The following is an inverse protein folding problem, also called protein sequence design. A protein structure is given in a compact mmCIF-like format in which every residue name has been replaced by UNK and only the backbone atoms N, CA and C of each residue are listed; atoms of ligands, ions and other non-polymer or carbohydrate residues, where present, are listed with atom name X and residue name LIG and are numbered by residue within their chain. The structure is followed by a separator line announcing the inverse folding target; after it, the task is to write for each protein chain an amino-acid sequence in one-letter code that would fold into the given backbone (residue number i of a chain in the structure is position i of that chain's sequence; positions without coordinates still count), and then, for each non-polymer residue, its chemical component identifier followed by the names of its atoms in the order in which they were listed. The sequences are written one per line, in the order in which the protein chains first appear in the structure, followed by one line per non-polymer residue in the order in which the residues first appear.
data_IF_695967575259
#
_entry.id   IF_695967575259
#
_cell.length_a   1.000
_cell.length_b   1.000
_cell.length_c   1.000
_cell.angle_alpha   90.00
_cell.angle_beta   90.00
_cell.angle_gamma   90.00
#
_symmetry.space_group_name_H-M   'P 1'
#
loop_
_entity.id
_entity.type
_entity.pdbx_description
1 polymer ?
#
# COMPACT_ATOMS: atom_id res chain seq x y z
N UNK A 1 -1.98 0.51 -15.16
CA UNK A 1 -2.69 -0.72 -14.69
C UNK A 1 -3.87 -0.78 -15.77
N UNK A 2 -3.82 -1.03 -17.34
CA UNK A 2 -4.58 -1.24 -17.87
C UNK A 2 -5.67 -2.57 -18.09
N UNK A 3 -5.33 -3.75 -17.17
CA UNK A 3 -6.20 -4.76 -17.12
C UNK A 3 -7.34 -4.59 -16.28
N UNK A 4 -6.57 -4.21 -15.01
CA UNK A 4 -7.80 -3.92 -13.75
C UNK A 4 -9.17 -2.32 -13.99
N UNK A 5 -8.39 -1.50 -14.98
CA UNK A 5 -9.38 -0.57 -14.72
C UNK A 5 -10.49 -1.48 -16.26
N UNK A 6 -9.96 -1.98 -16.67
CA UNK A 6 -11.04 -2.25 -17.20
C UNK A 6 -11.63 -3.77 -16.65
N UNK A 7 -11.58 -4.21 -16.12
CA UNK A 7 -12.35 -5.36 -15.18
C UNK A 7 -13.21 -4.42 -14.07
N UNK A 8 -12.98 -3.50 -13.64
CA UNK A 8 -13.51 -3.11 -12.61
C UNK A 8 -14.62 -1.99 -13.75
N UNK A 9 -14.46 -1.68 -14.91
CA UNK A 9 -15.07 -0.79 -15.84
C UNK A 9 -16.16 -2.01 -16.57
N UNK A 10 -16.05 -3.15 -16.96
CA UNK A 10 -16.88 -4.10 -17.69
C UNK A 10 -16.71 -5.14 -16.82
N UNK A 11 -15.93 -5.84 -16.30
CA UNK A 11 -16.13 -6.99 -15.47
C UNK A 11 -17.01 -7.61 -14.10
N UNK A 12 -17.17 -6.24 -13.17
CA UNK A 12 -17.05 -6.06 -12.40
C UNK A 12 -17.57 -4.77 -11.10
N UNK A 13 -18.73 -4.32 -11.18
CA UNK A 13 -19.29 -3.61 -10.04
C UNK A 13 -18.60 -3.40 -8.39
N UNK A 14 -17.38 -3.07 -8.50
CA UNK A 14 -16.86 -3.27 -7.28
C UNK A 14 -17.82 -2.00 -6.36
N UNK A 15 -18.13 -2.35 -5.04
CA UNK A 15 -18.53 -2.00 -4.23
C UNK A 15 -17.41 -1.48 -3.14
N UNK A 16 -16.20 -2.13 -2.93
CA UNK A 16 -14.90 -1.86 -1.73
C UNK A 16 -13.60 -2.57 -3.04
N UNK A 17 -12.78 -1.65 -2.84
CA UNK A 17 -11.96 -2.08 -2.80
C UNK A 17 -10.07 -1.64 -2.25
N UNK A 18 -9.48 -2.69 -1.37
CA UNK A 18 -8.44 -2.46 -0.31
C UNK A 18 -7.16 -2.54 -1.36
N UNK A 19 -6.76 -1.23 -1.35
CA UNK A 19 -5.18 -1.63 -1.29
C UNK A 19 -3.83 -1.54 -0.62
N UNK A 20 -3.25 -2.69 -0.43
CA UNK A 20 -2.13 -2.81 -0.20
C UNK A 20 -0.80 -3.69 -0.51
N UNK A 21 -0.21 -2.59 -0.48
CA UNK A 21 1.29 -2.09 -1.65
C UNK A 21 2.37 -1.26 -0.52
N UNK A 22 3.30 -1.37 -0.64
CA UNK A 22 4.50 -1.25 0.24
C UNK A 22 5.44 -1.63 0.67
N UNK A 23 5.78 -3.33 0.85
CA UNK A 23 6.23 -4.20 1.68
C UNK A 23 7.38 -4.21 0.53
N UNK A 24 7.12 -4.64 -0.78
CA UNK A 24 8.16 -4.77 -1.69
C UNK A 24 9.11 -3.88 -2.14
N UNK A 25 8.22 -2.38 -2.13
CA UNK A 25 8.64 -0.98 -2.25
C UNK A 25 10.00 -0.81 -1.53
N UNK A 26 9.61 -1.12 -0.30
CA UNK A 26 10.73 -0.77 1.25
C UNK A 26 11.67 -1.75 1.11
N UNK A 27 12.21 -2.44 -0.07
CA UNK A 27 13.18 -3.61 -0.35
C UNK A 27 14.69 -2.66 -0.51
N UNK A 28 15.48 -2.84 0.65
CA UNK A 28 16.94 -2.37 0.34
C UNK A 28 18.33 -2.30 -0.47
N UNK A 29 18.04 -4.35 -0.40
CA UNK A 29 19.25 -4.83 -0.41
C UNK A 29 18.83 -6.58 -0.86
N UNK A 30 19.58 -7.08 -1.52
CA UNK A 30 19.50 -8.87 -1.85
C UNK A 30 18.99 -8.65 -3.28
N UNK A 31 18.39 -10.06 -3.60
CA UNK A 31 18.08 -10.72 -5.20
C UNK A 31 16.69 -9.22 -5.58
N UNK A 32 15.95 -9.46 -4.27
CA UNK A 32 14.52 -8.75 -4.88
C UNK A 32 14.83 -7.00 -5.02
N UNK A 33 15.67 -6.67 -5.24
CA UNK A 33 16.25 -5.08 -4.61
C UNK A 33 15.81 -4.45 -6.01
N UNK A 34 15.17 -5.60 -6.96
CA UNK A 34 14.41 -4.78 -8.74
C UNK A 34 13.10 -4.45 -7.97
N UNK A 35 12.69 -4.60 -7.46
CA UNK A 35 11.29 -4.32 -6.62
C UNK A 35 11.23 -3.12 -5.78
N UNK A 36 12.63 -2.42 -5.71
CA UNK A 36 12.47 -1.31 -4.53
C UNK A 36 11.59 -0.08 -5.11
N UNK A 37 11.02 0.80 -4.47
CA UNK A 37 10.78 2.33 -5.12
C UNK A 37 10.87 2.94 -3.83
N UNK A 38 11.39 3.95 -4.71
CA UNK A 38 12.22 5.51 -3.92
C UNK A 38 11.16 6.05 -2.87
N UNK A 39 10.72 6.01 -1.72
CA UNK A 39 9.59 6.73 -0.90
C UNK A 39 8.50 7.71 -1.53
N UNK A 40 9.47 8.45 -1.83
CA UNK A 40 8.35 9.77 -2.83
C UNK A 40 7.34 9.06 -4.37
N UNK A 41 8.55 8.28 -5.22
CA UNK A 41 7.69 7.54 -6.41
C UNK A 41 6.26 6.98 -5.19
N UNK A 42 6.85 6.21 -4.73
CA UNK A 42 5.85 5.13 -3.83
C UNK A 42 4.22 6.31 -3.47
N UNK A 43 4.56 7.27 -2.70
CA UNK A 43 3.67 7.69 -2.41
C UNK A 43 2.75 8.42 -3.52
N UNK A 44 2.99 8.74 -4.86
CA UNK A 44 3.20 9.96 -6.00
C UNK A 44 2.35 8.15 -6.49
N UNK A 45 2.75 7.17 -6.95
CA UNK A 45 2.13 5.95 -7.25
C UNK A 45 1.17 5.63 -6.81
N UNK A 46 1.04 5.05 -5.26
CA UNK A 46 0.01 5.21 -4.79
C UNK A 46 -1.45 5.81 -4.73
N UNK A 47 -1.20 7.21 -5.17
CA UNK A 47 -1.95 8.40 -5.04
C UNK A 47 -2.82 8.19 -6.78
N UNK A 48 -1.91 8.00 -7.97
CA UNK A 48 -2.17 7.49 -9.19
C UNK A 48 -3.11 6.32 -8.87
N UNK A 49 -3.01 5.22 -8.17
CA UNK A 49 -3.78 4.20 -8.18
C UNK A 49 -5.16 4.30 -7.96
N UNK A 50 -5.15 5.45 -6.61
CA UNK A 50 -6.19 5.69 -6.25
C UNK A 50 -7.27 6.60 -7.21
N UNK A 51 -6.43 7.36 -7.87
CA UNK A 51 -7.64 8.23 -9.01
C UNK A 51 -7.57 7.56 -9.92
N UNK A 52 -7.15 6.69 -10.21
CA UNK A 52 -7.51 5.19 -11.26
C UNK A 52 -8.67 4.58 -10.77
N UNK A 53 -8.66 4.19 -9.37
CA UNK A 53 -9.75 3.56 -8.86
C UNK A 53 -11.18 3.94 -8.76
N UNK A 54 -10.93 4.88 -8.22
CA UNK A 54 -11.96 5.67 -7.75
C UNK A 54 -12.83 6.04 -8.76
N UNK A 55 -13.12 6.58 -9.75
CA UNK A 55 -13.91 6.46 -10.63
C UNK A 55 -14.37 5.37 -11.68
N UNK A 56 -13.84 4.11 -10.70
CA UNK A 56 -14.42 3.10 -11.35
C UNK A 56 -15.52 2.36 -10.48
N UNK A 57 -15.67 2.62 -9.40
CA UNK A 57 -16.27 2.05 -8.45
C UNK A 57 -17.94 2.18 -8.50
N UNK A 58 -18.78 1.28 -8.08
CA UNK A 58 -20.04 1.51 -8.20
C UNK A 58 -20.24 2.55 -7.38
N UNK A 59 -22.02 2.89 -7.68
CA UNK A 59 -22.08 4.12 -6.57
C UNK A 59 -21.92 3.82 -5.16
N UNK A 60 -21.21 5.15 -4.29
CA UNK A 60 -21.18 4.60 -3.06
C UNK A 60 -20.03 3.80 -2.56
N UNK A 61 -19.40 3.41 -3.71
CA UNK A 61 -18.39 1.99 -3.57
C UNK A 61 -17.13 3.06 -2.43
N UNK A 62 -16.31 1.96 -1.87
CA UNK A 62 -15.21 2.18 -1.03
C UNK A 62 -13.81 2.07 -1.32
N UNK A 63 -13.16 2.97 -1.33
CA UNK A 63 -11.09 2.41 -1.19
C UNK A 63 -11.25 2.55 0.23
N UNK A 64 -10.47 1.14 0.99
CA UNK A 64 -9.73 0.96 2.29
C UNK A 64 -8.24 1.03 1.38
N UNK A 65 -7.05 1.73 1.90
CA UNK A 65 -5.86 1.54 2.14
C UNK A 65 -5.21 0.69 2.89
N UNK A 66 -4.06 -0.45 3.13
CA UNK A 66 -4.05 -0.82 3.97
C UNK A 66 -2.35 -1.02 4.17
N UNK A 67 -1.56 -0.10 4.99
CA UNK A 67 -0.54 -0.22 5.48
C UNK A 67 0.41 -1.20 5.37
N UNK A 68 1.62 -1.31 4.76
CA UNK A 68 2.62 -2.54 4.45
C UNK A 68 2.73 -2.91 6.15
N UNK A 69 2.66 -4.40 6.47
CA UNK A 69 2.93 -4.77 7.65
C UNK A 69 3.94 -4.73 8.57
N UNK A 70 4.62 -5.09 9.66
CA UNK A 70 5.65 -4.67 10.13
C UNK A 70 6.64 -6.28 9.52
N UNK A 71 7.61 -5.61 10.02
CA UNK A 71 8.57 -6.68 9.27
C UNK A 71 9.29 -7.13 10.79
N UNK A 72 9.59 -8.62 10.83
CA UNK A 72 10.49 -9.16 12.18
C UNK A 72 11.92 -8.73 11.30
N UNK A 73 12.58 -8.15 12.02
CA UNK A 73 14.03 -7.95 11.38
C UNK A 73 15.11 -8.99 11.46
N UNK A 74 14.99 -10.00 12.53
CA UNK A 74 15.50 -11.48 12.86
C UNK A 74 14.94 -12.26 12.09
N UNK A 75 13.77 -12.04 11.02
CA UNK A 75 13.17 -13.55 10.28
C UNK A 75 13.56 -12.86 8.99
N UNK A 76 14.33 -11.52 8.61
CA UNK A 76 14.75 -11.26 7.87
C UNK A 76 16.05 -11.28 7.14
N UNK A 77 16.95 -11.75 5.90
CA UNK A 77 18.07 -12.04 5.89
C UNK A 77 18.97 -10.25 5.49
N UNK A 78 18.05 -9.29 5.90
CA UNK A 78 18.48 -7.84 5.93
C UNK A 78 17.66 -7.22 4.39
N UNK A 79 17.47 -8.12 3.81
CA UNK A 79 17.06 -7.46 2.63
C UNK A 79 15.68 -6.25 2.86
N UNK A 80 14.68 -6.27 4.11
CA UNK A 80 14.40 -5.62 4.49
C UNK A 80 14.31 -5.16 6.17
N UNK A 81 13.77 -4.17 6.75
CA UNK A 81 14.09 -3.90 7.86
C UNK A 81 12.67 -2.88 8.30
N UNK A 82 11.99 -3.15 9.33
CA UNK A 82 10.89 -2.38 10.19
C UNK A 82 11.02 -1.20 10.31
N UNK A 83 11.99 -0.59 10.32
CA UNK A 83 12.68 1.06 10.30
C UNK A 83 12.15 1.30 9.00
N UNK A 84 13.02 0.61 7.56
CA UNK A 84 12.35 1.19 6.62
C UNK A 84 10.95 0.93 6.41
N UNK A 85 10.09 -0.36 6.23
CA UNK A 85 9.33 -0.60 5.89
C UNK A 85 8.08 0.33 7.00
N UNK A 86 8.26 0.77 8.36
CA UNK A 86 7.65 2.18 8.50
C UNK A 86 7.28 3.97 8.34
N UNK A 87 8.67 3.44 7.61
CA UNK A 87 8.58 4.99 6.35
C UNK A 87 7.32 4.88 5.05
N UNK A 88 7.18 3.77 5.30
CA UNK A 88 5.79 3.21 4.20
C UNK A 88 4.60 3.12 4.22
N UNK A 89 4.76 2.81 5.48
CA UNK A 89 3.35 2.68 6.26
C UNK A 89 3.05 4.27 6.69
N UNK A 90 4.00 5.32 7.13
CA UNK A 90 3.67 6.95 7.92
C UNK A 90 3.11 6.85 6.16
N UNK A 91 3.59 7.09 4.96
CA UNK A 91 3.12 7.77 3.57
C UNK A 91 2.10 7.33 3.32
N UNK A 92 1.63 6.27 3.45
CA UNK A 92 0.43 5.44 3.01
C UNK A 92 -0.59 5.96 3.91
N UNK A 93 -0.55 6.23 5.20
CA UNK A 93 -1.34 6.80 6.57
C UNK A 93 -1.23 8.24 6.11
N UNK A 94 -0.36 9.24 5.93
CA UNK A 94 -0.53 10.53 5.44
C UNK A 94 -1.39 11.18 3.83
N UNK A 95 -0.62 9.52 3.08
CA UNK A 95 -1.46 9.39 1.85
C UNK A 95 -3.28 9.78 1.94
N UNK A 96 -3.47 8.83 2.88
CA UNK A 96 -4.37 8.12 3.37
C UNK A 96 -5.83 9.85 3.60
N UNK A 97 -4.98 10.25 4.86
CA UNK A 97 -5.81 11.62 5.45
C UNK A 97 -5.38 12.58 4.20
N UNK A 98 -4.94 12.81 3.40
CA UNK A 98 -4.85 14.05 1.93
C UNK A 98 -6.01 13.43 1.14
N UNK A 99 -6.20 12.90 1.02
CA UNK A 99 -6.82 11.98 -0.52
C UNK A 99 -8.16 11.51 0.58
N UNK A 100 -8.37 11.76 2.02
CA UNK A 100 -9.70 11.53 2.27
C UNK A 100 -10.26 10.00 1.97
N UNK A 101 -9.39 9.13 2.24
CA UNK A 101 -9.45 7.56 2.09
C UNK A 101 -9.32 6.78 3.34
N UNK A 102 -10.30 5.52 4.17
CA UNK A 102 -9.58 5.29 5.24
C UNK A 102 -8.52 4.48 5.13
N UNK A 103 -7.95 4.21 6.25
CA UNK A 103 -6.81 3.61 6.16
C UNK A 103 -6.42 2.15 7.52
N UNK A 104 -6.09 1.23 7.17
CA UNK A 104 -5.78 0.38 8.05
C UNK A 104 -4.96 0.26 8.48
N UNK A 105 -4.19 0.67 9.46
CA UNK A 105 -2.43 0.86 9.95
C UNK A 105 -2.18 -0.62 10.53
N UNK A 106 -2.02 -1.60 9.25
CA UNK A 106 -1.80 -2.68 9.93
C UNK A 106 -0.16 -3.00 10.74
N UNK A 107 0.58 -1.90 10.48
CA UNK A 107 1.92 -1.65 10.67
C UNK A 107 2.01 -1.49 12.12
N UNK A 108 1.49 -0.73 12.79
CA UNK A 108 1.20 -0.38 14.53
C UNK A 108 0.78 -1.57 15.02
N UNK A 109 -0.67 -1.59 14.51
CA UNK A 109 -1.31 -2.94 15.04
C UNK A 109 -0.62 -4.46 15.23
N UNK A 110 0.48 -4.56 14.34
CA UNK A 110 0.74 -5.74 14.46
C UNK A 110 2.01 -5.37 15.55
N UNK A 111 3.03 -4.37 15.94
CA UNK A 111 3.82 -3.90 16.35
C UNK A 111 3.22 -4.14 17.95
N UNK A 112 1.89 -3.63 17.81
CA UNK A 112 1.37 -3.70 19.72
C UNK A 112 1.25 -5.43 19.96
N UNK A 113 0.99 -6.05 18.89
CA UNK A 113 0.99 -7.63 19.46
C UNK A 113 2.23 -8.16 19.06
N UNK A 114 3.34 -7.74 18.88
CA UNK A 114 4.81 -8.22 19.03
C UNK A 114 5.65 -7.95 20.06
N UNK A 115 5.11 -7.29 21.42
CA UNK A 115 5.73 -7.01 22.25
C UNK A 115 5.04 -7.39 23.57
#
# INVERSE_FOLDING_TARGET
MPIFSKELQFQYAASFVTVFLGANDAIMDGPDKVAHVPLEDYRVNLQKILHIIRPLLAPHGKILLSTPPCIIDSERHGDRTNLATGKYARACVELGETENVHVLDLHVLQLDISR
#
